data_IF_016775818255
#
_entry.id   IF_016775818255
#
_cell.length_a   1.000
_cell.length_b   1.000
_cell.length_c   1.000
_cell.angle_alpha   90.00
_cell.angle_beta   90.00
_cell.angle_gamma   90.00
#
_symmetry.space_group_name_H-M   'P 1'
#
loop_
_entity.id
_entity.type
_entity.pdbx_description
1 polymer ?
#
# COMPACT_ATOMS: atom_id res chain seq x y z
N UNK A 1 -16.76 2.93 8.56
CA UNK A 1 -15.75 2.43 9.44
C UNK A 1 -15.93 1.12 10.02
N UNK A 2 -16.10 -0.30 10.37
CA UNK A 2 -15.84 -0.77 11.48
C UNK A 2 -15.01 -1.68 11.78
N UNK A 3 -13.86 -0.90 13.08
CA UNK A 3 -12.40 -1.60 13.23
C UNK A 3 -12.76 -2.78 14.17
N UNK A 4 -12.80 -3.89 13.40
CA UNK A 4 -13.37 -5.38 13.85
C UNK A 4 -12.91 -5.99 13.10
N UNK A 5 -11.77 -7.02 13.26
CA UNK A 5 -10.95 -7.68 12.12
C UNK A 5 -9.83 -7.51 11.81
N UNK A 6 -8.88 -6.88 11.88
CA UNK A 6 -7.48 -6.66 11.91
C UNK A 6 -6.84 -6.97 13.01
N UNK A 7 -5.99 -8.16 13.03
CA UNK A 7 -5.46 -8.32 14.24
C UNK A 7 -3.42 -7.68 13.55
N UNK A 8 -3.27 -7.07 14.68
CA UNK A 8 -1.66 -7.06 14.75
C UNK A 8 -0.92 -7.08 13.90
N UNK A 9 -0.09 -6.71 13.40
CA UNK A 9 1.06 -7.65 12.07
C UNK A 9 0.06 -7.87 10.77
N UNK A 10 -0.84 -8.04 10.60
CA UNK A 10 -1.64 -8.87 9.31
C UNK A 10 -1.52 -7.23 8.63
N UNK A 11 -1.10 -7.94 7.20
CA UNK A 11 -0.83 -7.16 5.57
C UNK A 11 -1.72 -5.93 5.24
N UNK A 12 -3.11 -5.75 5.90
CA UNK A 12 -4.25 -5.23 5.42
C UNK A 12 -3.89 -3.54 6.17
N UNK A 13 -3.41 -4.00 7.62
CA UNK A 13 -3.28 -2.86 8.82
C UNK A 13 -2.36 -1.93 9.08
N UNK A 14 -1.43 -2.76 8.03
CA UNK A 14 0.23 -2.04 7.76
C UNK A 14 -0.04 -0.64 6.92
N UNK A 15 0.48 0.33 7.44
CA UNK A 15 0.58 1.65 6.64
C UNK A 15 1.83 2.08 5.67
N UNK A 16 2.83 0.95 6.33
CA UNK A 16 3.97 0.98 5.43
C UNK A 16 3.72 0.28 3.88
N UNK A 17 4.29 1.21 2.62
CA UNK A 17 4.50 1.05 1.13
C UNK A 17 4.79 -0.70 1.08
N UNK A 18 4.20 -1.38 0.38
CA UNK A 18 4.63 -2.46 -0.01
C UNK A 18 6.50 -2.38 -1.24
N UNK A 19 6.91 -2.65 0.11
CA UNK A 19 8.35 -2.24 -0.03
C UNK A 19 9.26 -3.28 0.90
N UNK A 20 10.24 -4.23 0.15
CA UNK A 20 11.10 -4.60 0.80
C UNK A 20 12.57 -4.54 -0.15
N UNK A 21 13.21 -5.33 0.53
CA UNK A 21 14.75 -5.06 -0.06
C UNK A 21 14.83 -5.48 -1.78
N UNK A 22 15.19 -4.73 -2.55
CA UNK A 22 15.20 -4.96 -3.63
C UNK A 22 15.89 -5.78 -4.37
N UNK A 23 15.13 -6.91 -5.08
CA UNK A 23 15.95 -8.18 -5.69
C UNK A 23 16.33 -7.91 -7.74
N UNK A 24 17.81 -8.30 -7.60
CA UNK A 24 17.94 -8.25 -9.24
C UNK A 24 17.04 -9.83 -9.62
N UNK A 25 17.31 -9.46 -11.16
CA UNK A 25 15.99 -10.67 -11.79
C UNK A 25 16.73 -11.78 -10.99
N UNK A 26 18.08 -12.43 -10.80
CA UNK A 26 18.07 -13.53 -10.19
C UNK A 26 18.15 -13.87 -9.29
N UNK A 27 17.98 -12.94 -8.10
CA UNK A 27 17.72 -13.30 -6.50
C UNK A 27 16.19 -13.21 -6.65
N UNK A 28 15.63 -12.62 -7.47
CA UNK A 28 13.61 -13.00 -8.16
C UNK A 28 13.82 -14.25 -8.11
N UNK A 29 13.96 -14.82 -8.87
CA UNK A 29 14.22 -16.71 -9.30
C UNK A 29 14.42 -17.41 -8.13
N UNK A 30 15.49 -16.63 -7.16
CA UNK A 30 15.91 -17.73 -5.94
C UNK A 30 15.02 -17.59 -5.02
N UNK A 31 13.89 -16.36 -5.14
CA UNK A 31 13.10 -15.98 -3.81
C UNK A 31 11.93 -16.64 -4.44
N UNK A 32 11.58 -16.63 -5.64
CA UNK A 32 10.06 -17.33 -6.34
C UNK A 32 9.87 -18.72 -5.63
N UNK A 33 11.33 -19.51 -6.11
CA UNK A 33 11.71 -20.99 -5.53
C UNK A 33 11.27 -21.22 -4.34
N UNK A 34 11.83 -20.48 -3.01
CA UNK A 34 11.63 -20.32 -2.27
C UNK A 34 10.27 -20.24 -1.61
N UNK A 35 9.56 -19.06 -1.95
CA UNK A 35 8.38 -18.66 -1.83
C UNK A 35 7.23 -19.98 -2.49
N UNK A 36 7.78 -20.71 -3.34
CA UNK A 36 6.98 -21.59 -4.06
C UNK A 36 6.71 -22.90 -2.78
N UNK A 37 7.84 -23.04 -2.23
CA UNK A 37 8.22 -24.16 -1.20
C UNK A 37 7.48 -23.73 0.39
N UNK A 38 7.08 -22.33 0.37
CA UNK A 38 6.30 -21.83 2.20
C UNK A 38 5.11 -21.49 1.22
N UNK A 39 4.51 -21.79 0.55
CA UNK A 39 3.51 -21.59 -0.11
C UNK A 39 1.99 -22.77 -0.09
N UNK A 40 2.38 -23.40 1.07
CA UNK A 40 0.83 -24.03 1.02
C UNK A 40 -0.05 -24.08 0.58
N UNK A 41 -0.92 -24.94 -0.31
CA UNK A 41 -2.48 -24.68 -0.59
C UNK A 41 -3.01 -25.50 0.43
N UNK A 42 -4.05 -24.77 0.20
CA UNK A 42 -5.48 -24.91 1.57
C UNK A 42 -6.22 -26.46 1.60
N UNK A 43 -6.26 -27.39 1.67
CA UNK A 43 -7.77 -28.12 1.89
C UNK A 43 -8.78 -27.51 2.19
N UNK A 44 -8.96 -26.82 2.59
CA UNK A 44 -9.87 -25.77 3.42
C UNK A 44 -9.67 -24.48 3.31
N UNK A 45 -10.85 -23.85 2.73
CA UNK A 45 -10.89 -22.42 2.75
C UNK A 45 -10.88 -21.86 3.90
N UNK A 46 -10.11 -20.93 4.18
CA UNK A 46 -10.37 -20.14 5.41
C UNK A 46 -11.63 -18.58 5.01
N UNK A 47 -12.11 -18.56 6.01
CA UNK A 47 -13.54 -17.22 5.16
C UNK A 47 -12.28 -15.57 5.93
N UNK A 48 -11.82 -15.26 4.63
CA UNK A 48 -11.28 -14.06 4.72
C UNK A 48 -11.64 -12.96 4.02
N UNK A 49 -11.81 -11.72 4.28
CA UNK A 49 -12.15 -10.75 3.55
C UNK A 49 -11.73 -10.25 2.12
N UNK A 50 -12.86 -10.12 1.34
CA UNK A 50 -12.71 -10.30 0.22
C UNK A 50 -11.67 -9.47 -0.66
N UNK A 51 -10.51 -9.68 -1.60
CA UNK A 51 -9.90 -8.80 -2.23
C UNK A 51 -10.61 -7.82 -2.98
N UNK A 52 -11.67 -8.01 -3.56
CA UNK A 52 -12.69 -6.94 -3.94
C UNK A 52 -13.16 -6.08 -3.10
N UNK A 53 -13.28 -6.59 -1.96
CA UNK A 53 -14.18 -5.61 -0.40
C UNK A 53 -12.67 -4.43 -0.38
N UNK A 54 -11.25 -5.13 -0.55
CA UNK A 54 -10.15 -4.32 -0.08
C UNK A 54 -10.49 -3.08 -1.42
N UNK A 55 -10.14 -3.62 -2.13
CA UNK A 55 -10.18 -2.66 -3.53
C UNK A 55 -10.99 -1.65 -3.71
N UNK A 56 -12.20 -2.00 -2.75
CA UNK A 56 -13.67 -0.90 -3.03
C UNK A 56 -13.22 0.21 -1.89
N UNK A 57 -12.33 -0.09 -1.08
CA UNK A 57 -12.02 0.43 0.49
C UNK A 57 -10.78 1.47 0.30
N UNK A 58 -9.66 0.92 -0.68
CA UNK A 58 -8.69 1.61 -1.79
C UNK A 58 -9.63 2.14 -2.15
N UNK A 59 -10.26 2.22 -3.67
CA UNK A 59 -10.97 3.25 -4.09
C UNK A 59 -11.35 4.16 -3.48
N UNK A 60 -12.17 4.31 -2.26
CA UNK A 60 -12.52 5.13 -1.29
C UNK A 60 -11.62 6.27 -0.91
N UNK A 61 -10.80 5.35 -0.43
CA UNK A 61 -9.63 6.49 0.02
C UNK A 61 -8.49 7.17 -0.83
N UNK A 62 -8.29 6.82 -1.90
CA UNK A 62 -7.73 7.25 -3.13
C UNK A 62 -8.73 8.61 -3.60
N UNK A 63 -9.93 8.16 -4.22
CA UNK A 63 -11.15 9.07 -4.47
C UNK A 63 -10.83 10.34 -3.31
N UNK A 64 -11.15 10.32 -1.69
CA UNK A 64 -10.58 11.02 -0.76
C UNK A 64 -9.52 11.45 -0.65
N UNK A 65 -8.18 11.10 -0.68
CA UNK A 65 -7.05 12.08 -0.82
C UNK A 65 -7.23 12.78 -2.37
N UNK A 66 -7.39 12.37 -3.82
CA UNK A 66 -7.79 13.35 -4.75
C UNK A 66 -8.48 14.64 -4.63
N UNK A 67 -9.46 14.42 -3.93
CA UNK A 67 -10.80 15.22 -4.17
C UNK A 67 -9.95 16.42 -2.28
N UNK A 68 -9.21 16.21 -1.07
CA UNK A 68 -8.69 16.66 -0.31
C UNK A 68 -7.62 17.46 -1.52
N UNK A 69 -6.44 16.89 -2.14
CA UNK A 69 -5.47 17.39 -2.72
C UNK A 69 -6.08 18.18 -3.86
N UNK A 70 -7.10 18.23 -4.44
CA UNK A 70 -7.86 19.24 -5.54
C UNK A 70 -8.28 20.52 -5.27
N UNK A 71 -9.05 19.88 -3.55
CA UNK A 71 -9.60 21.51 -2.95
C UNK A 71 -8.10 22.27 -2.49
N UNK A 72 -7.11 21.82 -2.09
CA UNK A 72 -6.07 22.26 -2.21
C UNK A 72 -5.54 23.60 -2.99
N UNK A 73 -5.40 22.64 -4.29
CA UNK A 73 -5.05 23.48 -5.64
C UNK A 73 -5.83 24.43 -5.59
N UNK A 74 -7.66 24.23 -5.60
CA UNK A 74 -8.24 25.30 -5.97
C UNK A 74 -8.63 26.37 -5.12
N UNK A 75 -8.25 26.49 -3.71
CA UNK A 75 -7.61 27.57 -2.63
C UNK A 75 -6.36 27.93 -3.03
N UNK A 76 -5.62 27.68 -3.98
CA UNK A 76 -4.44 28.83 -4.18
C UNK A 76 -3.18 28.20 -3.40
N UNK A 77 -3.43 26.76 -2.65
CA UNK A 77 -2.33 26.06 -1.86
C UNK A 77 -1.59 24.71 -2.57
N UNK A 78 -0.26 25.44 -2.53
CA UNK A 78 0.84 24.06 -2.79
C UNK A 78 0.53 23.09 -2.19
N UNK A 79 0.88 21.91 -3.06
CA UNK A 79 0.09 20.67 -2.71
C UNK A 79 1.98 19.86 -3.37
N UNK A 80 2.21 18.37 -2.08
CA UNK A 80 2.95 17.92 -2.38
C UNK A 80 3.50 17.41 -4.29
N UNK A 81 4.65 17.10 -4.24
CA UNK A 81 4.67 16.61 -6.15
C UNK A 81 4.05 15.11 -5.95
N UNK A 82 3.82 14.35 -5.06
CA UNK A 82 3.16 12.87 -5.04
C UNK A 82 1.38 13.44 -5.29
N UNK A 83 0.97 14.53 -4.66
CA UNK A 83 -0.34 15.22 -4.40
C UNK A 83 -0.38 15.38 -6.60
N UNK A 84 0.48 16.08 -6.67
CA UNK A 84 0.07 16.64 -8.02
C UNK A 84 0.03 15.34 -9.01
N UNK A 85 1.20 14.23 -8.66
CA UNK A 85 0.80 12.95 -9.78
C UNK A 85 -0.71 12.15 -9.61
N UNK A 86 -1.14 12.04 -8.17
CA UNK A 86 -2.48 11.77 -8.09
C UNK A 86 -3.63 12.36 -8.84
N UNK A 87 -3.39 13.49 -9.20
CA UNK A 87 -3.98 14.67 -9.35
C UNK A 87 -4.29 14.27 -11.28
N UNK A 88 -2.92 14.54 -11.57
CA UNK A 88 -2.90 14.42 -13.22
C UNK A 88 -2.96 13.18 -13.64
N UNK A 89 -3.23 11.68 -12.39
CA UNK A 89 -3.25 10.29 -13.18
C UNK A 89 -4.55 9.67 -12.41
N UNK A 90 -5.86 10.29 -11.99
CA UNK A 90 -5.97 9.38 -11.10
C UNK A 90 -7.45 8.42 -11.93
N UNK A 91 -7.37 9.43 -13.08
CA UNK A 91 -8.11 8.81 -14.28
C UNK A 91 -7.97 7.26 -14.63
N UNK A 92 -6.17 6.97 -14.71
CA UNK A 92 -6.01 5.74 -14.83
C UNK A 92 -6.45 5.00 -13.93
N UNK A 93 -6.13 4.96 -12.55
CA UNK A 93 -6.50 4.91 -11.34
C UNK A 93 -7.92 3.92 -11.37
N UNK A 94 -8.90 5.22 -11.58
CA UNK A 94 -9.81 4.63 -11.47
C UNK A 94 -10.12 3.65 -12.61
N UNK A 95 -10.05 3.90 -13.92
CA UNK A 95 -10.07 2.84 -14.78
C UNK A 95 -9.35 1.63 -14.75
N UNK A 96 -8.07 1.36 -13.88
CA UNK A 96 -7.93 0.25 -13.28
C UNK A 96 -8.80 -0.65 -12.25
N UNK A 97 -9.27 0.52 -11.58
CA UNK A 97 -10.36 -0.24 -10.40
C UNK A 97 -11.73 -0.95 -11.15
N UNK A 98 -12.13 0.16 -11.82
CA UNK A 98 -12.98 -0.51 -12.96
C UNK A 98 -13.02 -1.79 -13.69
N UNK A 99 -11.97 -2.12 -14.33
CA UNK A 99 -11.12 -3.20 -15.08
C UNK A 99 -10.90 -4.19 -13.85
N UNK A 100 -10.68 -4.37 -12.77
CA UNK A 100 -10.41 -5.41 -11.78
C UNK A 100 -11.28 -6.18 -11.21
N UNK A 101 -12.41 -5.04 -10.72
CA UNK A 101 -13.96 -5.70 -10.72
C UNK A 101 -14.95 -6.48 -11.56
N UNK A 102 -14.24 -6.31 -12.90
CA UNK A 102 -14.97 -6.75 -13.97
C UNK A 102 -14.10 -8.00 -14.22
N UNK A 103 -12.75 -7.84 -14.34
CA UNK A 103 -12.09 -9.29 -14.22
C UNK A 103 -11.89 -10.35 -13.10
N UNK A 104 -12.28 -9.91 -11.70
CA UNK A 104 -12.50 -10.58 -10.81
C UNK A 104 -13.53 -10.83 -10.28
N UNK A 105 -14.82 -11.49 -11.30
CA UNK A 105 -15.82 -12.15 -10.43
C UNK A 105 -15.47 -13.11 -9.35
N UNK A 106 -16.49 -13.32 -8.44
CA UNK A 106 -16.68 -14.06 -7.48
C UNK A 106 -16.54 -15.75 -7.59
N UNK A 107 -17.00 -15.63 -8.53
CA UNK A 107 -17.05 -17.14 -8.93
C UNK A 107 -15.84 -17.34 -9.63
N UNK A 108 -14.89 -17.12 -10.17
CA UNK A 108 -13.48 -17.33 -10.43
C UNK A 108 -12.60 -17.07 -9.60
N UNK A 109 -12.79 -16.01 -8.43
CA UNK A 109 -12.12 -16.18 -7.27
C UNK A 109 -12.48 -16.95 -6.77
N UNK A 110 -13.52 -17.35 -5.89
CA UNK A 110 -13.29 -18.77 -5.48
C UNK A 110 -12.74 -19.91 -5.92
N UNK A 111 -12.73 -20.37 -7.34
CA UNK A 111 -12.03 -20.73 -8.25
C UNK A 111 -9.93 -21.24 -7.32
N UNK A 112 -10.00 -20.26 -7.40
CA UNK A 112 -8.40 -19.95 -7.56
C UNK A 112 -8.04 -20.83 -5.69
N UNK A 113 -6.75 -21.10 -5.97
CA UNK A 113 -5.98 -22.01 -4.49
C UNK A 113 -5.50 -21.34 -3.44
N UNK A 114 -6.08 -21.17 -2.77
CA UNK A 114 -5.88 -20.46 -1.32
C UNK A 114 -4.61 -21.06 -0.42
N UNK A 115 -4.03 -19.81 0.09
CA UNK A 115 -3.26 -19.91 1.20
C UNK A 115 -3.32 -20.73 1.88
N UNK A 116 -2.70 -21.69 2.61
CA UNK A 116 -3.25 -23.00 3.64
C UNK A 116 -3.18 -21.82 5.20
N UNK A 117 -1.32 -21.18 4.57
CA UNK A 117 -0.74 -20.57 6.11
C UNK A 117 -0.36 -18.81 5.88
N UNK A 118 0.68 -18.31 7.07
CA UNK A 118 1.31 -17.22 6.48
C UNK A 118 0.84 -16.16 6.60
N UNK A 119 1.18 -14.50 6.65
CA UNK A 119 0.27 -13.61 6.69
C UNK A 119 -0.91 -13.42 5.54
N UNK A 120 -0.96 -13.97 4.75
CA UNK A 120 -1.86 -14.48 3.34
C UNK A 120 -3.36 -15.69 3.62
N UNK A 121 -3.13 -16.12 4.44
CA UNK A 121 -3.79 -17.61 4.35
C UNK A 121 -4.96 -17.11 4.23
N UNK A 122 -6.11 -18.21 3.71
CA UNK A 122 -7.21 -17.58 2.95
C UNK A 122 -7.14 -17.05 2.02
N UNK A 123 -6.01 -16.22 1.35
CA UNK A 123 -6.41 -15.55 -0.09
C UNK A 123 -5.35 -16.15 -1.07
N UNK A 124 -5.92 -16.01 -2.67
CA UNK A 124 -5.59 -16.98 -3.21
C UNK A 124 -3.62 -16.88 -3.17
N UNK A 125 -2.91 -17.91 -3.59
CA UNK A 125 -2.19 -18.20 -3.64
C UNK A 125 -0.95 -16.83 -4.91
N UNK A 126 -1.90 -16.81 -5.89
CA UNK A 126 -1.19 -16.08 -6.87
C UNK A 126 -1.32 -14.46 -6.09
N UNK A 127 -2.18 -13.88 -5.44
CA UNK A 127 -2.16 -12.75 -4.67
C UNK A 127 -0.95 -12.58 -3.46
N UNK A 128 -0.62 -13.67 -3.11
CA UNK A 128 0.77 -14.03 -2.59
C UNK A 128 2.26 -13.88 -3.09
N UNK A 129 1.90 -14.63 -4.41
CA UNK A 129 3.24 -14.39 -5.70
C UNK A 129 3.61 -13.19 -6.21
N UNK A 130 2.00 -12.46 -6.33
CA UNK A 130 2.80 -11.23 -6.86
C UNK A 130 2.91 -10.05 -5.77
N UNK A 131 2.56 -10.02 -5.15
CA UNK A 131 3.24 -9.24 -3.18
C UNK A 131 4.21 -9.40 -2.89
N UNK A 132 4.61 -10.35 -3.21
CA UNK A 132 6.25 -10.77 -3.19
C UNK A 132 6.57 -10.08 -4.39
N UNK A 133 6.30 -10.00 -5.87
CA UNK A 133 6.76 -9.51 -6.64
C UNK A 133 7.12 -8.22 -6.36
N UNK A 134 6.01 -7.49 -6.18
CA UNK A 134 5.36 -5.69 -6.09
C UNK A 134 6.53 -5.49 -5.21
N UNK A 135 6.77 -6.30 -3.60
CA UNK A 135 7.63 -5.11 -2.43
C UNK A 135 8.69 -5.58 -2.79
N UNK A 136 9.36 -6.76 -3.95
CA UNK A 136 10.99 -6.72 -4.39
C UNK A 136 11.54 -6.14 -5.34
N UNK A 137 10.50 -5.49 -5.74
CA UNK A 137 10.61 -4.44 -7.14
C UNK A 137 10.59 -2.97 -7.00
N UNK A 138 9.97 -2.95 -5.71
CA UNK A 138 9.58 -1.04 -5.79
C UNK A 138 8.64 -1.02 -6.24
N UNK A 139 7.86 -1.91 -7.11
CA UNK A 139 6.07 -1.64 -7.92
C UNK A 139 7.08 -1.61 -9.45
N UNK A 140 8.38 -1.56 -9.84
CA UNK A 140 8.60 -1.48 -11.07
C UNK A 140 8.57 -2.62 -11.60
N UNK A 141 7.91 -2.60 -13.09
CA UNK A 141 7.15 -3.88 -14.04
C UNK A 141 8.16 -3.60 -14.85
N UNK A 142 8.81 -5.22 -14.92
CA UNK A 142 9.02 -5.55 -16.36
C UNK A 142 8.54 -6.84 -16.40
N UNK A 143 8.09 -6.91 -17.46
CA UNK A 143 6.98 -8.51 -17.97
C UNK A 143 8.03 -9.10 -18.08
N UNK A 144 9.58 -9.27 -18.84
CA UNK A 144 10.25 -10.54 -19.13
C UNK A 144 11.06 -10.85 -17.54
N UNK A 145 11.14 -9.84 -16.51
CA UNK A 145 11.93 -10.09 -15.15
C UNK A 145 10.31 -11.11 -14.76
N UNK A 146 9.29 -10.48 -14.57
CA UNK A 146 7.98 -11.16 -13.78
C UNK A 146 8.09 -12.49 -14.45
N UNK A 147 8.10 -12.78 -16.27
CA UNK A 147 7.90 -14.00 -16.57
C UNK A 147 8.74 -15.05 -16.30
N UNK A 148 10.27 -14.75 -15.85
CA UNK A 148 11.38 -15.45 -15.43
C UNK A 148 11.13 -15.57 -13.96
N UNK A 149 10.72 -14.92 -13.01
CA UNK A 149 10.40 -14.72 -11.86
C UNK A 149 9.01 -15.73 -11.43
N UNK A 150 7.84 -15.99 -12.50
CA UNK A 150 6.96 -17.11 -12.36
C UNK A 150 7.16 -18.49 -12.96
N UNK A 151 7.91 -18.41 -14.06
CA UNK A 151 8.83 -19.85 -14.88
C UNK A 151 9.48 -20.46 -13.61
N UNK A 152 10.59 -19.49 -12.36
CA UNK A 152 11.55 -19.65 -11.15
C UNK A 152 10.53 -20.73 -10.10
N UNK A 153 9.29 -19.63 -9.85
CA UNK A 153 8.14 -20.24 -9.10
C UNK A 153 7.43 -21.41 -9.13
N UNK A 154 7.29 -21.98 -11.08
CA UNK A 154 6.32 -22.75 -11.48
C UNK A 154 7.61 -23.92 -11.40
N UNK A 155 8.64 -24.18 -10.95
CA UNK A 155 9.34 -25.14 -11.00
C UNK A 155 9.16 -26.00 -9.60
N UNK A 156 8.58 -25.41 -8.63
CA UNK A 156 8.58 -26.37 -7.53
C UNK A 156 7.37 -27.07 -7.49
N UNK A 157 6.11 -25.34 -7.86
CA UNK A 157 4.57 -25.95 -7.67
C UNK A 157 3.91 -25.49 -9.21
N UNK A 158 3.42 -26.04 -9.89
CA UNK A 158 2.99 -25.30 -11.03
C UNK A 158 1.60 -24.40 -10.99
N UNK A 159 1.48 -23.22 -11.13
CA UNK A 159 0.07 -22.31 -11.24
C UNK A 159 -0.41 -22.93 -12.61
N UNK A 160 -2.11 -23.24 -11.90
CA UNK A 160 -3.05 -23.48 -12.39
C UNK A 160 -3.01 -22.38 -13.88
N UNK A 161 -3.86 -22.91 -14.83
CA UNK A 161 -4.36 -22.08 -16.13
C UNK A 161 -4.56 -20.69 -15.60
N UNK A 162 -5.59 -20.70 -14.51
CA UNK A 162 -6.35 -19.87 -13.30
C UNK A 162 -5.71 -19.32 -12.96
N UNK A 163 -4.76 -19.65 -12.14
CA UNK A 163 -4.10 -18.77 -11.64
C UNK A 163 -3.13 -17.43 -12.12
N UNK A 164 -2.59 -18.13 -13.38
CA UNK A 164 -1.72 -17.43 -14.58
C UNK A 164 -2.82 -16.29 -14.82
N UNK A 165 -4.26 -16.44 -15.48
CA UNK A 165 -4.81 -15.49 -15.61
C UNK A 165 -4.95 -14.35 -14.55
N UNK A 166 -4.89 -15.01 -13.22
CA UNK A 166 -5.26 -13.84 -12.37
C UNK A 166 -3.88 -12.92 -11.66
N UNK A 167 -2.80 -13.60 -12.58
CA UNK A 167 -1.40 -12.53 -12.43
C UNK A 167 -1.71 -11.08 -12.37
N UNK A 168 -2.22 -10.98 -13.57
CA UNK A 168 -2.60 -9.08 -14.25
C UNK A 168 -3.38 -8.79 -13.31
N UNK A 169 -4.04 -9.26 -12.98
CA UNK A 169 -5.52 -8.49 -11.95
C UNK A 169 -5.11 -8.84 -10.46
N UNK A 170 -4.40 -9.73 -9.71
CA UNK A 170 -3.58 -9.39 -9.03
C UNK A 170 -2.36 -8.46 -8.42
N UNK A 171 -1.66 -7.94 -9.43
CA UNK A 171 -1.29 -7.08 -9.83
C UNK A 171 -1.79 -5.99 -9.76
N UNK A 172 -2.47 -4.95 -10.71
CA UNK A 172 -3.40 -4.13 -10.09
C UNK A 172 -3.64 -4.48 -8.73
N UNK A 173 -4.26 -5.10 -8.42
CA UNK A 173 -4.95 -4.95 -6.91
C UNK A 173 -3.64 -4.69 -5.90
N UNK A 174 -2.63 -4.85 -6.16
CA UNK A 174 -0.92 -4.82 -5.22
C UNK A 174 -0.76 -3.57 -5.05
N UNK A 175 -1.05 -3.11 -6.55
CA UNK A 175 -0.17 -1.72 -6.76
C UNK A 175 -1.17 -0.30 -5.96
N UNK A 176 -2.94 -0.96 -6.61
CA UNK A 176 -3.73 -0.16 -5.95
C UNK A 176 -3.36 0.07 -4.78
N UNK A 177 -3.47 -1.15 -4.11
CA UNK A 177 -2.78 -1.61 -2.55
C UNK A 177 -1.92 0.14 -2.02
N UNK A 178 -0.74 -0.37 -2.75
CA UNK A 178 0.76 0.37 -2.57
C UNK A 178 0.00 1.76 -2.86
N UNK A 179 -0.51 2.32 -3.71
CA UNK A 179 -0.76 3.76 -3.77
C UNK A 179 -1.81 4.33 -3.11
N UNK A 180 -2.65 3.28 -2.75
CA UNK A 180 -3.33 4.00 -0.98
C UNK A 180 -2.60 4.20 -0.33
N UNK A 181 -1.70 3.23 0.03
CA UNK A 181 -0.64 3.72 1.30
C UNK A 181 0.24 4.81 1.43
N UNK A 182 1.08 5.02 0.26
CA UNK A 182 2.09 6.50 -0.26
C UNK A 182 0.89 7.76 -0.22
N UNK A 183 -0.99 7.63 -0.82
CA UNK A 183 -1.56 8.18 -0.42
C UNK A 183 -1.80 8.88 1.31
N UNK A 184 -2.16 7.57 2.15
CA UNK A 184 -2.26 7.93 3.41
C UNK A 184 -1.26 8.44 4.05
N UNK A 185 -0.29 8.32 3.56
CA UNK A 185 1.27 8.89 4.00
C UNK A 185 1.36 10.50 3.62
N UNK A 186 0.83 10.25 2.48
CA UNK A 186 1.21 12.22 1.68
C UNK A 186 0.18 12.96 2.90
N UNK A 187 -1.06 12.09 2.81
CA UNK A 187 -1.77 12.86 3.83
C UNK A 187 -1.54 12.78 5.50
N UNK A 188 -0.64 12.11 6.03
CA UNK A 188 -0.75 12.17 7.26
C UNK A 188 0.94 13.22 7.01
N UNK A 189 1.51 13.29 6.38
CA UNK A 189 3.15 13.95 6.40
C UNK A 189 2.47 15.89 5.69
N UNK A 190 1.02 15.67 5.42
CA UNK A 190 0.62 16.98 5.33
C UNK A 190 0.50 17.79 6.62
N UNK A 191 -0.95 16.79 7.46
CA UNK A 191 -1.12 17.17 8.71
C UNK A 191 0.81 17.52 9.54
N UNK A 192 1.43 16.66 9.36
CA UNK A 192 2.86 16.72 10.28
C UNK A 192 3.55 18.52 9.83
N UNK A 193 2.93 18.46 8.47
CA UNK A 193 3.53 19.93 8.17
C UNK A 193 3.21 20.94 8.47
N UNK A 194 1.45 20.97 9.16
CA UNK A 194 0.78 22.08 9.15
C UNK A 194 0.58 22.19 10.84
N UNK A 195 1.05 21.27 11.69
CA UNK A 195 0.96 21.12 13.04
C UNK A 195 2.31 22.02 13.29
N UNK A 196 3.79 21.36 12.45
CA UNK A 196 5.14 22.39 12.53
C UNK A 196 4.89 23.59 11.77
N UNK A 197 4.44 24.39 11.29
CA UNK A 197 4.14 25.54 10.58
C UNK A 197 3.77 25.97 12.11
N UNK A 198 2.45 25.82 12.27
CA UNK A 198 1.45 26.25 13.69
C UNK A 198 2.47 26.24 14.51
N UNK A 199 3.28 25.75 15.26
CA UNK A 199 4.00 25.33 16.37
C UNK A 199 5.19 26.29 15.94
N UNK A 200 5.94 26.65 14.71
CA UNK A 200 6.96 27.47 14.06
C UNK A 200 6.17 28.70 14.70
N UNK A 201 5.17 29.44 14.16
CA UNK A 201 4.25 30.33 14.10
C UNK A 201 3.92 31.13 15.70
N UNK A 202 4.19 29.74 16.29
CA UNK A 202 3.67 30.02 17.74
C UNK A 202 4.68 30.65 18.65
N UNK A 203 6.16 29.59 18.62
CA UNK A 203 7.87 30.10 19.12
C UNK A 203 7.84 31.36 18.32
N UNK A 204 7.80 31.76 17.10
CA UNK A 204 8.34 33.04 16.37
C UNK A 204 7.26 34.39 17.06
N UNK A 205 6.23 33.70 18.04
CA UNK A 205 5.74 35.32 18.46
C UNK A 205 5.92 35.40 19.49
N UNK A 206 6.33 37.11 20.21
CA UNK A 206 6.82 37.64 20.67
C UNK A 206 6.32 37.22 22.12
N UNK A 207 7.48 36.54 22.95
CA UNK A 207 6.73 36.65 24.41
C UNK A 207 6.19 35.06 24.88
N UNK A 208 5.79 34.45 23.51
CA UNK A 208 5.52 33.18 24.02
C UNK A 208 6.20 31.87 23.99
N UNK A 209 7.30 31.69 23.42
CA UNK A 209 8.12 30.82 22.72
C UNK A 209 8.21 29.73 24.22
N UNK A 210 8.18 29.98 25.28
CA UNK A 210 7.91 29.09 26.61
C UNK A 210 7.27 28.01 26.58
N UNK A 211 5.78 29.18 27.17
CA UNK A 211 4.05 28.60 26.69
C UNK A 211 4.19 27.77 25.36
N UNK A 212 4.49 28.04 24.26
CA UNK A 212 4.13 27.25 23.23
C UNK A 212 5.20 26.25 23.03
N UNK A 213 6.18 25.89 23.45
CA UNK A 213 6.78 24.79 23.58
C UNK A 213 6.45 23.38 25.10
N UNK A 214 6.08 23.92 26.19
CA UNK A 214 5.92 23.25 27.18
C UNK A 214 4.69 22.24 26.91
N UNK A 215 3.60 22.62 26.04
CA UNK A 215 2.63 21.66 25.78
C UNK A 215 3.08 20.96 24.65
N UNK A 216 3.76 20.89 23.63
CA UNK A 216 4.50 19.68 22.56
C UNK A 216 5.20 19.36 23.07
N UNK A 217 6.21 19.73 24.18
CA UNK A 217 6.92 18.49 25.09
C UNK A 217 6.35 17.78 25.72
N UNK A 218 5.18 17.65 25.96
CA UNK A 218 4.50 17.36 27.27
C UNK A 218 3.68 15.99 25.79
N UNK A 219 3.23 16.78 24.91
CA UNK A 219 2.26 15.91 23.60
C UNK A 219 3.82 14.61 23.44
N UNK A 220 4.44 15.19 22.97
CA UNK A 220 6.12 14.34 22.35
C UNK A 220 6.73 13.73 23.64
N UNK A 221 6.36 13.00 25.02
CA UNK A 221 6.71 12.72 25.18
C UNK A 221 6.14 11.42 25.71
N UNK A 222 6.86 10.58 24.94
CA UNK A 222 6.53 8.70 24.89
C UNK A 222 6.12 8.32 23.56
N UNK A 223 6.01 9.34 22.76
CA UNK A 223 5.93 8.84 21.56
C UNK A 223 6.96 9.54 20.25
N UNK A 224 7.80 8.31 19.56
CA UNK A 224 9.09 9.44 18.40
C UNK A 224 8.21 10.05 17.61
N UNK A 225 9.25 11.18 17.47
CA UNK A 225 8.76 12.89 16.45
C UNK A 225 8.76 12.25 14.96
N UNK A 226 7.30 12.73 14.13
CA UNK A 226 7.63 12.54 13.28
C UNK A 226 8.94 13.10 12.52
N UNK A 227 9.88 12.17 11.74
CA UNK A 227 10.55 13.12 10.36
C UNK A 227 10.24 14.28 9.61
N UNK A 228 9.16 14.29 9.48
CA UNK A 228 8.62 15.09 8.25
C UNK A 228 7.83 16.23 9.08
N UNK A 229 7.33 16.24 10.51
CA UNK A 229 7.54 17.37 11.58
C UNK A 229 8.94 17.82 12.07
N UNK A 230 9.82 17.20 12.09
CA UNK A 230 11.00 17.82 12.65
C UNK A 230 11.68 18.26 11.11
N UNK A 231 12.04 17.58 9.72
CA UNK A 231 12.09 18.68 9.00
C UNK A 231 11.67 19.66 8.80
N UNK A 232 10.41 19.76 8.73
CA UNK A 232 9.75 20.71 8.56
C UNK A 232 9.74 22.08 9.83
N UNK A 233 9.82 21.61 10.99
CA UNK A 233 10.51 22.53 11.74
C UNK A 233 11.19 23.57 11.74
N UNK A 234 12.12 22.29 11.82
CA UNK A 234 14.08 22.96 11.26
C UNK A 234 13.91 24.04 10.30
N UNK A 235 12.99 23.86 8.84
CA UNK A 235 13.22 24.67 7.94
C UNK A 235 12.56 26.42 8.20
N UNK A 236 11.67 26.53 9.26
CA UNK A 236 11.22 27.90 9.60
C UNK A 236 11.87 28.44 10.25
#
# INVERSE_FOLDING_TARGET
>A
MTTRDIVPGHPWADTAPVRAELFSAERLEQHAISLASAQPVAERTKRVRTLRRRLDDNAKVLLTAWRASASEVAAGREVVPAATWLLDNYHLVEAQIREVRTDLPEGYYRLLPKLADGPFAGYPRVFGVTWAFVAHTDSHFDPDILRRYLVAYQTVQPLTIGELWAVAITMRIVLIENLRRLADQMTMGRADRLDANSLADRICAPGQAHTALLPEVARLAGRPLSEVFAAQLAKR
#
